data_IF_663218509430
#
_entry.id   IF_663218509430
#
_cell.length_a   1.000
_cell.length_b   1.000
_cell.length_c   1.000
_cell.angle_alpha   90.00
_cell.angle_beta   90.00
_cell.angle_gamma   90.00
#
_symmetry.space_group_name_H-M   'P 1'
#
loop_
_entity.id
_entity.type
_entity.pdbx_description
1 polymer ?
#
# COMPACT_ATOMS: atom_id res chain seq x y z
N UNK A 1 4.89 14.79 -1.10
CA UNK A 1 4.49 13.76 -1.33
C UNK A 1 3.97 13.13 0.58
N UNK A 2 2.85 12.83 0.02
CA UNK A 2 2.64 11.63 1.09
C UNK A 2 1.89 9.61 0.75
N UNK A 3 2.20 9.75 1.60
CA UNK A 3 2.31 8.08 1.78
C UNK A 3 1.40 7.50 2.77
N UNK A 4 0.29 7.05 2.19
CA UNK A 4 -0.61 6.35 2.96
C UNK A 4 -0.07 4.56 3.19
N UNK A 5 0.18 4.28 4.32
CA UNK A 5 0.26 2.87 4.59
C UNK A 5 -0.47 2.16 5.23
N UNK A 6 -0.93 0.88 4.87
CA UNK A 6 -1.69 0.07 5.39
C UNK A 6 -1.17 -1.52 5.39
N UNK A 7 -2.03 -2.09 6.50
CA UNK A 7 -1.79 -3.53 6.45
C UNK A 7 -2.93 -4.47 5.41
N UNK A 8 -2.72 -4.69 4.38
CA UNK A 8 -4.44 -5.31 3.45
C UNK A 8 -3.77 -6.34 3.74
N UNK A 9 -3.01 -7.09 4.37
CA UNK A 9 -3.28 -8.70 4.55
C UNK A 9 -2.53 -9.01 5.56
N UNK A 10 -1.78 -9.64 6.12
CA UNK A 10 -1.23 -9.86 7.02
C UNK A 10 -0.83 -8.68 8.11
N UNK A 11 -0.53 -8.78 8.98
CA UNK A 11 -0.38 -7.77 10.31
C UNK A 11 1.68 -7.84 10.30
N UNK A 12 1.86 -7.16 10.79
CA UNK A 12 3.49 -7.20 10.79
C UNK A 12 4.38 -6.36 12.39
N UNK A 13 5.47 -7.28 12.78
CA UNK A 13 5.97 -6.16 13.78
C UNK A 13 6.99 -5.34 13.35
N UNK A 14 7.34 -5.38 12.02
CA UNK A 14 8.20 -4.30 11.87
C UNK A 14 8.11 -3.18 12.22
N UNK A 15 8.87 -2.31 12.47
CA UNK A 15 9.23 -1.16 13.19
C UNK A 15 8.87 0.36 12.16
N UNK A 16 7.07 0.47 12.47
CA UNK A 16 7.10 1.70 11.89
C UNK A 16 7.67 2.89 11.68
N UNK A 17 8.11 3.15 12.96
CA UNK A 17 9.39 4.46 12.90
C UNK A 17 10.72 4.33 12.09
N UNK A 18 10.86 3.45 11.93
CA UNK A 18 12.12 2.49 10.53
C UNK A 18 11.16 3.25 9.03
N UNK A 19 10.62 2.70 9.09
CA UNK A 19 9.46 3.13 7.85
C UNK A 19 9.40 4.09 7.52
N UNK A 20 9.43 4.87 8.35
CA UNK A 20 8.64 6.56 8.49
C UNK A 20 9.89 7.58 8.16
N UNK A 21 11.19 6.97 8.70
CA UNK A 21 12.73 7.17 8.81
C UNK A 21 13.01 7.52 7.12
N UNK A 22 12.79 6.06 6.99
CA UNK A 22 13.37 6.34 5.29
C UNK A 22 12.59 6.68 4.54
N UNK A 23 11.20 6.69 4.27
CA UNK A 23 10.46 7.86 3.88
C UNK A 23 10.91 9.14 4.17
N UNK A 24 11.01 9.73 5.08
CA UNK A 24 11.68 11.10 5.68
C UNK A 24 12.91 11.10 4.94
N UNK A 25 13.93 10.63 4.48
CA UNK A 25 15.47 10.44 4.06
C UNK A 25 14.98 10.39 2.66
N UNK A 26 14.08 10.16 1.87
CA UNK A 26 13.71 10.18 0.88
C UNK A 26 12.80 11.67 0.23
N UNK A 27 12.60 12.05 1.25
CA UNK A 27 11.85 13.63 1.17
C UNK A 27 9.88 13.34 1.08
N UNK A 28 9.48 12.52 1.88
CA UNK A 28 8.42 11.82 2.05
C UNK A 28 7.55 11.65 3.33
N UNK A 29 6.62 12.10 3.25
CA UNK A 29 5.64 11.81 4.44
C UNK A 29 5.09 10.75 4.45
N UNK A 30 4.90 9.86 5.46
CA UNK A 30 3.74 8.83 5.73
C UNK A 30 3.42 8.46 6.50
N UNK A 31 1.91 8.33 6.72
CA UNK A 31 0.68 7.99 7.47
C UNK A 31 0.65 6.33 7.39
N UNK A 32 -0.07 6.01 8.93
CA UNK A 32 -0.23 4.86 8.95
C UNK A 32 -1.73 4.84 9.25
N UNK A 33 -2.02 3.51 8.58
CA UNK A 33 -3.82 3.15 8.64
C UNK A 33 -3.75 2.05 10.08
N UNK A 34 -4.93 1.84 10.94
CA UNK A 34 -5.26 1.37 12.10
C UNK A 34 -4.39 -0.13 11.89
N UNK A 35 -4.53 -0.88 10.83
CA UNK A 35 -4.03 -2.10 10.47
C UNK A 35 -2.44 -2.19 10.93
N UNK A 36 -1.82 -1.33 10.60
CA UNK A 36 -0.60 -1.54 10.42
C UNK A 36 -0.28 -1.36 12.34
N UNK A 37 -0.72 -0.97 12.96
CA UNK A 37 -0.59 -1.33 14.63
C UNK A 37 -1.45 -2.45 14.94
N UNK A 38 -1.46 -3.45 14.37
CA UNK A 38 -2.44 -4.72 14.75
C UNK A 38 -1.27 -5.94 14.58
N UNK A 39 -1.84 -6.98 15.77
CA UNK A 39 -1.19 -7.65 15.62
C UNK A 39 -1.93 -8.96 15.47
N UNK A 40 -1.13 -10.51 15.06
CA UNK A 40 -1.75 -11.80 14.96
C UNK A 40 -1.62 -12.07 13.61
N UNK A 41 -2.58 -12.70 12.71
CA UNK A 41 -2.40 -13.39 11.33
C UNK A 41 -2.55 -12.27 10.55
N UNK A 42 -3.91 -11.55 10.30
CA UNK A 42 -4.41 -10.10 9.74
C UNK A 42 -4.32 -8.74 10.26
N UNK A 43 -3.98 -8.12 9.45
CA UNK A 43 -4.40 -6.42 9.70
C UNK A 43 -5.50 -6.17 10.07
N UNK A 44 -6.82 -6.99 10.46
CA UNK A 44 -8.01 -6.67 10.87
C UNK A 44 -9.03 -8.12 10.46
N UNK A 45 -10.37 -7.71 10.60
CA UNK A 45 -11.34 -8.41 10.10
C UNK A 45 -11.61 -7.73 8.40
N UNK A 46 -12.04 -8.76 7.90
CA UNK A 46 -12.19 -8.68 6.35
C UNK A 46 -13.03 -7.33 6.26
N UNK A 47 -14.04 -7.14 7.02
CA UNK A 47 -14.84 -5.49 7.17
C UNK A 47 -14.33 -4.37 7.49
N UNK A 48 -13.29 -4.74 8.54
CA UNK A 48 -11.96 -3.56 8.88
C UNK A 48 -11.22 -3.33 7.70
N UNK A 49 -10.37 -4.39 6.94
CA UNK A 49 -9.35 -4.20 6.32
C UNK A 49 -10.36 -3.29 4.74
N UNK A 50 -11.46 -4.07 4.46
CA UNK A 50 -11.71 -3.39 3.13
C UNK A 50 -12.35 -1.82 3.42
N UNK A 51 -13.11 -1.45 4.23
CA UNK A 51 -13.32 -0.76 5.01
C UNK A 51 -12.11 0.65 4.97
N UNK A 52 -11.10 0.13 5.78
CA UNK A 52 -9.49 0.85 5.72
C UNK A 52 -9.04 1.02 4.07
N UNK A 53 -8.94 -0.16 3.43
CA UNK A 53 -8.48 0.01 2.10
C UNK A 53 -8.88 1.19 1.63
N UNK A 54 -10.63 1.04 1.16
CA UNK A 54 -11.35 2.23 0.24
C UNK A 54 -11.14 3.44 0.97
N UNK A 55 -10.94 3.94 2.47
CA UNK A 55 -10.79 5.12 2.84
C UNK A 55 -9.51 5.81 2.97
N UNK A 56 -8.12 4.90 2.28
CA UNK A 56 -7.15 5.36 2.40
C UNK A 56 -6.92 5.14 1.02
N UNK A 57 -7.52 4.65 -0.01
CA UNK A 57 -7.33 4.54 -1.51
C UNK A 57 -8.16 6.19 -2.13
N UNK A 58 -8.99 6.73 -1.35
CA UNK A 58 -9.97 7.53 -1.87
C UNK A 58 -9.96 8.78 -1.09
N UNK A 59 -10.05 8.53 0.61
CA UNK A 59 -10.58 9.85 1.44
C UNK A 59 -8.87 10.58 2.15
N UNK A 60 -8.13 9.33 1.64
CA UNK A 60 -6.97 9.74 3.70
C UNK A 60 -6.29 11.03 2.51
N UNK A 61 -5.23 11.83 3.45
CA UNK A 61 -5.10 12.74 3.11
C UNK A 61 -3.65 12.41 2.64
N UNK A 62 -3.46 11.47 1.83
CA UNK A 62 -1.81 11.04 0.81
C UNK A 62 -2.12 11.02 -0.50
N UNK A 63 -0.99 10.83 -0.93
CA UNK A 63 -1.23 10.77 -2.62
C UNK A 63 -1.06 9.61 -3.27
N UNK A 64 -0.40 8.46 -2.43
CA UNK A 64 -0.28 6.74 -2.59
C UNK A 64 -0.40 6.19 -1.44
N UNK A 65 -0.45 4.90 -2.04
CA UNK A 65 -1.53 3.69 -0.84
C UNK A 65 0.03 2.80 -0.89
N UNK A 66 0.83 2.56 0.17
CA UNK A 66 1.60 1.35 0.24
C UNK A 66 1.13 0.25 1.24
N UNK A 67 1.12 -1.18 0.55
CA UNK A 67 0.92 -2.00 1.53
C UNK A 67 2.52 -1.93 2.53
N UNK A 68 1.81 -2.40 3.96
CA UNK A 68 3.04 -2.50 4.71
C UNK A 68 3.39 -3.83 4.58
N UNK A 69 2.86 -5.32 4.16
CA UNK A 69 3.44 -6.44 4.16
C UNK A 69 2.34 -7.36 3.07
N UNK A 70 2.91 -8.50 2.09
CA UNK A 70 1.74 -9.08 1.73
C UNK A 70 1.51 -10.31 3.37
N UNK A 71 1.32 -11.60 2.71
CA UNK A 71 0.91 -12.70 3.64
C UNK A 71 -0.31 -13.70 2.92
N UNK A 72 -1.21 -13.04 4.11
CA UNK A 72 -2.58 -14.02 3.79
C UNK A 72 -3.69 -12.85 3.97
N UNK A 73 -4.88 -12.67 3.42
CA UNK A 73 -6.23 -12.15 3.62
C UNK A 73 -7.01 -11.09 2.52
N UNK A 74 -5.95 -11.02 1.59
CA UNK A 74 -6.72 -9.68 0.24
C UNK A 74 -7.80 -10.30 0.02
N UNK A 75 -7.99 -12.19 -0.44
CA UNK A 75 -8.66 -12.79 -0.56
C UNK A 75 -9.81 -12.71 -0.18
N UNK A 76 -10.09 -12.14 1.13
CA UNK A 76 -11.23 -12.50 1.95
C UNK A 76 -12.57 -11.38 1.82
N UNK A 77 -11.82 -10.17 1.22
CA UNK A 77 -12.57 -8.74 0.96
C UNK A 77 -12.53 -8.12 -0.06
N UNK A 78 -11.59 -8.50 -1.20
CA UNK A 78 -11.61 -7.79 -2.16
C UNK A 78 -12.72 -7.85 -2.87
N UNK A 79 -13.95 -8.63 -3.03
CA UNK A 79 -14.93 -8.21 -3.22
C UNK A 79 -16.19 -7.58 -2.90
N UNK A 80 -15.60 -7.02 -1.48
CA UNK A 80 -16.28 -6.04 -0.80
C UNK A 80 -16.03 -4.59 -1.13
N UNK A 81 -15.03 -4.83 -2.26
CA UNK A 81 -14.30 -2.91 -2.10
C UNK A 81 -15.38 -2.55 -3.04
N UNK A 82 -15.20 -0.85 -2.67
CA UNK A 82 -15.74 -0.01 -3.49
C UNK A 82 -14.99 0.39 -5.43
N UNK A 83 -15.30 -0.17 -6.10
CA UNK A 83 -14.44 -0.08 -7.30
C UNK A 83 -14.47 0.52 -8.11
N UNK A 84 -15.67 1.18 -8.08
CA UNK A 84 -16.40 2.57 -8.66
C UNK A 84 -15.91 3.71 -7.80
N UNK A 85 -15.74 3.86 -6.45
CA UNK A 85 -15.39 4.92 -5.60
C UNK A 85 -13.60 5.09 -6.01
N UNK A 86 -13.39 3.73 -5.91
CA UNK A 86 -11.94 3.71 -6.41
C UNK A 86 -11.15 3.99 -7.92
N UNK A 87 -12.19 4.22 -8.92
CA UNK A 87 -12.03 4.68 -10.21
C UNK A 87 -11.80 6.15 -10.21
N UNK A 88 -12.93 6.52 -9.32
CA UNK A 88 -13.42 8.10 -9.49
C UNK A 88 -11.85 8.78 -8.65
N UNK A 89 -12.00 8.13 -7.54
CA UNK A 89 -10.49 8.66 -6.63
C UNK A 89 -9.59 8.67 -6.24
N UNK A 90 -9.83 6.87 -7.02
CA UNK A 90 -8.50 6.15 -6.54
C UNK A 90 -6.92 6.88 -7.08
N UNK A 91 -6.14 6.34 -6.19
CA UNK A 91 -4.59 7.11 -5.51
C UNK A 91 -3.55 5.42 -6.29
N UNK A 92 -2.62 5.91 -6.92
CA UNK A 92 -1.76 4.61 -7.24
C UNK A 92 -1.22 3.69 -5.57
N UNK A 93 -1.77 2.56 -5.79
CA UNK A 93 -1.56 1.26 -5.24
C UNK A 93 -0.13 0.70 -5.04
N UNK A 94 0.90 0.38 -4.56
CA UNK A 94 1.88 -0.38 -4.58
C UNK A 94 2.15 -1.42 -3.23
N UNK A 95 2.50 -2.71 -3.93
CA UNK A 95 2.59 -3.91 -3.15
C UNK A 95 3.17 -5.07 -4.35
N UNK A 96 3.25 -6.34 -3.46
CA UNK A 96 3.19 -7.23 -4.19
C UNK A 96 3.23 -8.66 -3.25
N UNK A 97 3.08 -9.94 -3.63
CA UNK A 97 2.47 -11.40 -2.84
C UNK A 97 1.29 -11.32 -3.16
N UNK A 98 0.58 -11.23 -2.04
CA UNK A 98 -0.60 -11.69 -1.83
C UNK A 98 -1.55 -10.40 -1.90
N UNK A 99 -1.40 -8.98 -2.12
CA UNK A 99 -1.71 -7.86 -2.57
C UNK A 99 -2.05 -8.51 -4.37
N UNK A 100 -1.23 -8.83 -4.96
CA UNK A 100 -1.71 -9.16 -6.22
C UNK A 100 -2.93 -9.20 -6.25
N UNK A 101 -3.94 -9.60 -5.41
CA UNK A 101 -5.24 -9.98 -6.03
C UNK A 101 -5.97 -8.48 -5.72
N UNK A 102 -5.49 -7.95 -5.10
CA UNK A 102 -5.97 -6.29 -5.03
C UNK A 102 -5.59 -5.40 -6.55
N UNK A 103 -4.25 -5.82 -6.62
CA UNK A 103 -3.44 -5.65 -8.13
C UNK A 103 -4.41 -5.89 -9.24
N UNK A 104 -4.93 -7.25 -9.14
CA UNK A 104 -5.92 -7.64 -10.21
C UNK A 104 -7.14 -7.00 -10.17
N UNK A 105 -7.87 -6.98 -8.69
CA UNK A 105 -9.57 -6.04 -9.26
C UNK A 105 -9.14 -4.71 -9.29
N UNK A 106 -8.06 -3.99 -8.64
CA UNK A 106 -7.99 -2.21 -9.08
C UNK A 106 -8.30 -2.43 -10.74
N UNK A 107 -7.60 -3.11 -11.13
CA UNK A 107 -7.08 -3.06 -12.72
C UNK A 107 -8.09 -3.43 -13.34
N UNK A 108 -8.87 -4.14 -12.78
CA UNK A 108 -10.15 -5.02 -13.65
C UNK A 108 -10.85 -3.79 -13.68
N UNK A 109 -11.18 -3.66 -12.36
CA UNK A 109 -12.66 -3.15 -11.99
C UNK A 109 -12.86 -1.76 -11.68
N UNK A 110 -12.15 -1.26 -11.95
CA UNK A 110 -11.35 0.55 -11.31
C UNK A 110 -10.84 1.29 -12.60
N UNK A 111 -10.23 0.15 -13.53
CA UNK A 111 -9.28 0.41 -14.64
C UNK A 111 -7.59 1.29 -14.05
N UNK A 112 -7.33 1.31 -12.89
CA UNK A 112 -6.40 1.81 -12.43
C UNK A 112 -4.95 1.45 -12.59
N UNK A 113 -4.01 2.44 -12.48
CA UNK A 113 -2.32 1.16 -12.44
C UNK A 113 -2.06 1.57 -11.34
N UNK A 114 -1.65 0.45 -11.21
CA UNK A 114 -0.98 0.12 -9.88
C UNK A 114 0.64 -0.60 -10.10
N UNK A 115 1.41 -0.41 -8.78
CA UNK A 115 2.88 -0.42 -9.24
C UNK A 115 3.41 -1.98 -8.02
N UNK A 116 3.98 -3.02 -8.80
CA UNK A 116 3.94 -4.26 -7.99
C UNK A 116 5.63 -4.08 -7.60
N UNK A 117 5.60 -3.62 -6.63
CA UNK A 117 6.64 -3.20 -5.71
C UNK A 117 7.16 -3.38 -4.68
N UNK A 118 8.37 -2.91 -3.97
CA UNK A 118 8.88 -3.10 -2.54
C UNK A 118 7.78 -2.57 -1.20
N UNK A 119 7.21 -3.50 -0.54
CA UNK A 119 6.29 -2.83 0.66
C UNK A 119 6.84 -2.27 1.92
N UNK A 120 6.19 -1.88 3.12
CA UNK A 120 6.73 -1.23 4.09
C UNK A 120 7.67 -2.23 4.59
N UNK A 121 7.52 -3.39 5.10
CA UNK A 121 8.66 -4.01 5.39
C UNK A 121 9.92 -4.90 4.76
N UNK A 122 9.98 -4.35 3.51
CA UNK A 122 11.17 -4.88 3.02
C UNK A 122 12.18 -3.41 2.71
N UNK A 123 11.38 -2.10 2.91
CA UNK A 123 12.37 -0.72 3.41
C UNK A 123 13.76 -0.80 4.06
N UNK A 124 13.29 -1.83 5.23
CA UNK A 124 14.87 -1.79 5.74
C UNK A 124 15.76 -3.12 5.46
N UNK A 125 15.56 -3.72 4.73
CA UNK A 125 15.83 -4.97 3.94
C UNK A 125 16.65 -4.97 2.20
N UNK A 126 15.95 -3.60 1.60
CA UNK A 126 15.83 -3.51 0.22
C UNK A 126 17.15 -2.44 -0.28
N UNK A 127 17.77 -2.45 -1.21
CA UNK A 127 19.30 -1.66 -1.66
C UNK A 127 18.27 -0.55 -1.49
N UNK A 128 18.90 0.98 -0.90
CA UNK A 128 18.58 2.23 -1.42
C UNK A 128 18.26 2.76 -2.74
N UNK A 129 18.99 2.43 -3.75
CA UNK A 129 18.34 2.18 -5.06
C UNK A 129 17.34 1.47 -5.43
N UNK A 130 16.32 0.79 -5.09
CA UNK A 130 15.15 0.18 -4.98
C UNK A 130 13.90 0.73 -4.56
N UNK A 131 14.23 1.92 -3.14
CA UNK A 131 13.19 2.61 -2.69
C UNK A 131 13.42 3.76 -3.10
N UNK A 132 14.59 4.36 -4.17
CA UNK A 132 15.13 5.60 -4.85
C UNK A 132 13.93 5.33 -6.21
N UNK A 133 14.39 4.22 -7.37
CA UNK A 133 13.14 4.00 -8.12
C UNK A 133 11.69 3.87 -7.71
N UNK A 134 11.37 3.28 -6.43
CA UNK A 134 10.02 3.20 -6.36
C UNK A 134 9.71 4.31 -6.15
N UNK A 135 9.84 5.62 -5.51
CA UNK A 135 9.91 7.17 -5.32
C UNK A 135 9.94 7.56 -6.43
N UNK A 136 10.76 7.50 -7.10
CA UNK A 136 10.96 8.14 -8.63
C UNK A 136 9.53 7.31 -9.72
N UNK A 137 8.88 6.21 -9.86
CA UNK A 137 8.13 5.78 -10.13
C UNK A 137 7.06 6.55 -9.92
N UNK A 138 6.26 6.67 -8.60
CA UNK A 138 5.51 7.49 -7.88
C UNK A 138 5.40 8.65 -8.51
N UNK A 139 6.41 9.25 -8.97
CA UNK A 139 6.54 10.72 -9.22
C UNK A 139 6.63 10.79 -10.92
N UNK A 140 6.65 9.82 -11.76
CA UNK A 140 6.22 9.56 -13.01
C UNK A 140 7.69 9.95 -13.73
N UNK A 141 8.98 9.95 -12.86
CA UNK A 141 10.74 10.29 -13.26
C UNK A 141 11.07 9.21 -13.80
N UNK A 142 10.60 7.68 -13.41
CA UNK A 142 11.33 6.48 -14.16
C UNK A 142 11.59 6.47 -15.46
N UNK A 143 13.17 6.75 -16.17
CA UNK A 143 13.08 6.15 -16.85
C UNK A 143 13.09 4.49 -17.16
N UNK A 144 12.51 4.14 -17.93
CA UNK A 144 12.16 2.75 -18.57
C UNK A 144 13.58 2.53 -19.66
N UNK A 145 14.30 1.77 -19.64
CA UNK A 145 15.77 1.91 -20.22
C UNK A 145 15.00 0.46 -21.01
#
# INVERSE_FOLDING_TARGET
MTIGCIAPASSSDESLNTIQQICSEHGYNIIFGESCYRTGLYGGSPEEQSEEFEWMMTKAPCDAVLALRGGYGTMRYVDCIDYDAIRKYGKPFIGYSDCTALHMAINRYSRLVTYHGPMGVDFTKARTQDIAHLFEALEGRLRVI
#
